data_IF_596779280920
#
_entry.id   IF_596779280920
#
_cell.length_a   1.000
_cell.length_b   1.000
_cell.length_c   1.000
_cell.angle_alpha   90.00
_cell.angle_beta   90.00
_cell.angle_gamma   90.00
#
_symmetry.space_group_name_H-M   'P 1'
#
loop_
_entity.id
_entity.type
_entity.pdbx_description
1 polymer ?
#
# COMPACT_ATOMS: atom_id res chain seq x y z
N UNK A 1 2.57 18.51 8.18
CA UNK A 1 1.51 18.03 7.61
C UNK A 1 0.30 18.26 8.11
N UNK A 2 0.08 18.41 9.16
CA UNK A 2 -1.29 19.18 10.26
C UNK A 2 -1.12 20.67 9.37
N UNK A 3 -0.38 21.80 9.39
CA UNK A 3 -0.77 22.65 9.62
C UNK A 3 -1.10 22.82 7.83
N UNK A 4 -0.79 22.07 7.05
CA UNK A 4 -1.45 22.24 5.58
C UNK A 4 -2.22 21.99 5.06
N UNK A 5 -2.86 20.70 6.12
CA UNK A 5 -4.56 20.53 6.71
C UNK A 5 -4.93 21.92 6.70
N UNK A 6 -5.00 22.10 7.80
CA UNK A 6 -5.34 23.04 8.27
C UNK A 6 -5.81 24.68 7.43
N UNK A 7 -4.46 25.55 6.75
CA UNK A 7 -4.39 25.97 5.88
C UNK A 7 -5.29 26.26 4.59
N UNK A 8 -5.61 24.44 4.09
CA UNK A 8 -6.63 24.45 3.22
C UNK A 8 -7.67 24.43 3.29
N UNK A 9 -8.40 23.88 4.55
CA UNK A 9 -9.33 23.62 5.06
C UNK A 9 -9.83 24.91 5.22
N UNK A 10 -9.09 26.40 5.45
CA UNK A 10 -9.90 27.55 5.63
C UNK A 10 -10.22 27.93 4.02
N UNK A 11 -9.60 27.38 3.25
CA UNK A 11 -9.44 27.48 1.68
C UNK A 11 -10.74 26.69 1.08
N UNK A 12 -11.16 26.14 2.16
CA UNK A 12 -12.24 25.10 1.62
C UNK A 12 -11.75 23.99 0.38
N UNK A 13 -10.81 23.91 0.38
CA UNK A 13 -9.58 23.08 -0.30
C UNK A 13 -9.34 21.79 0.54
N UNK A 14 -9.58 20.43 0.37
CA UNK A 14 -9.35 18.82 1.00
C UNK A 14 -8.40 18.24 0.23
N UNK A 15 -7.28 18.42 1.23
CA UNK A 15 -5.81 17.34 1.21
C UNK A 15 -6.38 16.11 1.67
N UNK A 16 -6.59 15.57 0.18
CA UNK A 16 -6.52 13.81 0.43
C UNK A 16 -4.91 12.62 0.11
N UNK A 17 -4.50 12.24 1.54
CA UNK A 17 -3.35 11.63 1.61
C UNK A 17 -3.48 10.75 0.46
N UNK A 18 -2.69 9.90 0.22
CA UNK A 18 -1.81 9.04 -0.96
C UNK A 18 -0.82 8.24 -0.20
N UNK A 19 -0.89 6.93 0.10
CA UNK A 19 -0.08 5.96 0.06
C UNK A 19 0.04 4.22 -0.94
N UNK A 20 0.98 5.08 -1.47
CA UNK A 20 0.69 4.18 -2.57
C UNK A 20 1.33 2.75 -2.62
N UNK A 21 0.33 1.65 -2.56
CA UNK A 21 0.53 0.12 -2.23
C UNK A 21 -0.52 -0.91 -3.04
N UNK A 22 0.16 -2.10 -3.58
CA UNK A 22 1.63 -2.86 -3.25
C UNK A 22 2.59 -2.11 -4.17
N UNK A 23 2.52 -1.67 -5.11
CA UNK A 23 3.56 -1.40 -6.22
C UNK A 23 3.99 -0.21 -5.19
N UNK A 24 4.73 0.74 -6.51
CA UNK A 24 5.78 1.83 -5.69
C UNK A 24 6.26 2.10 -4.11
N UNK A 25 6.53 1.26 -3.21
CA UNK A 25 6.61 0.94 -2.39
C UNK A 25 8.36 0.38 -1.86
N UNK A 26 9.36 0.99 -2.66
CA UNK A 26 10.85 0.02 -2.51
C UNK A 26 10.94 1.47 -1.74
N UNK A 27 10.93 2.57 -1.33
CA UNK A 27 11.65 3.14 -0.59
C UNK A 27 10.83 2.57 0.89
N UNK A 28 9.36 2.10 1.14
CA UNK A 28 9.13 1.38 2.55
C UNK A 28 10.12 -0.06 2.56
N UNK A 29 10.24 -0.74 1.27
CA UNK A 29 10.82 -1.85 1.56
C UNK A 29 12.36 -1.81 1.85
N UNK A 30 12.79 -0.50 1.09
CA UNK A 30 14.45 -0.31 1.46
C UNK A 30 14.86 0.53 3.32
N UNK A 31 14.06 0.43 3.84
CA UNK A 31 13.92 1.13 5.14
C UNK A 31 12.93 -0.45 6.10
N UNK A 32 12.62 -0.97 5.74
CA UNK A 32 12.12 -2.81 6.57
C UNK A 32 12.33 -3.51 5.25
N UNK A 33 13.25 -4.17 5.35
CA UNK A 33 13.63 -5.33 3.84
C UNK A 33 12.28 -6.07 3.98
N UNK A 34 11.92 -6.42 5.25
CA UNK A 34 10.69 -7.44 5.55
C UNK A 34 9.41 -7.35 5.13
N UNK A 35 9.50 -6.33 4.40
CA UNK A 35 7.72 -5.58 3.95
C UNK A 35 7.61 -6.47 2.29
N UNK A 36 8.86 -6.45 1.99
CA UNK A 36 9.10 -7.31 0.41
C UNK A 36 9.40 -8.71 0.21
N UNK A 37 9.18 -9.32 -0.98
CA UNK A 37 9.63 -10.68 -1.51
C UNK A 37 10.84 -11.33 -1.17
N UNK A 38 11.37 -11.51 -0.08
CA UNK A 38 12.17 -11.88 0.80
C UNK A 38 12.54 -13.29 0.27
N UNK A 39 11.80 -13.87 0.02
CA UNK A 39 11.95 -15.32 -0.21
C UNK A 39 12.26 -15.53 -2.09
N UNK A 40 12.54 -14.22 -3.01
CA UNK A 40 13.12 -14.06 -4.42
C UNK A 40 13.57 -13.00 -4.32
N UNK A 41 14.06 -11.92 -3.86
CA UNK A 41 15.00 -10.88 -3.27
C UNK A 41 15.60 -10.38 -2.44
N UNK A 42 16.94 -10.45 -2.95
CA UNK A 42 17.69 -9.44 -1.62
C UNK A 42 17.17 -8.33 -1.07
N UNK A 43 16.18 -7.98 -0.29
CA UNK A 43 15.67 -7.07 -0.12
C UNK A 43 16.47 -6.16 1.02
N UNK A 44 17.39 -6.89 1.57
CA UNK A 44 18.06 -5.89 2.51
C UNK A 44 19.05 -5.49 1.85
N UNK A 45 19.13 -5.66 0.63
CA UNK A 45 20.47 -4.82 -0.28
C UNK A 45 19.43 -3.83 -1.19
N UNK A 46 18.27 -3.95 -0.98
CA UNK A 46 17.72 -2.56 -1.86
C UNK A 46 17.77 -1.15 -0.90
N UNK A 47 18.28 -0.17 -1.77
CA UNK A 47 18.41 1.28 -1.45
C UNK A 47 16.90 1.82 -1.92
N UNK A 48 16.39 3.12 -1.43
CA UNK A 48 15.70 3.95 -2.11
C UNK A 48 16.05 4.36 -4.05
N UNK A 49 15.12 3.80 -4.22
CA UNK A 49 15.56 3.52 -5.90
C UNK A 49 15.80 4.99 -6.11
N UNK A 50 16.71 5.13 -7.25
CA UNK A 50 17.12 6.79 -7.77
C UNK A 50 17.13 6.55 -9.05
N UNK A 51 16.05 6.21 -9.64
CA UNK A 51 15.40 6.08 -11.07
C UNK A 51 13.98 5.89 -11.56
N UNK A 52 14.07 6.54 -12.77
CA UNK A 52 12.33 6.86 -12.71
C UNK A 52 11.82 5.39 -13.21
N UNK A 53 10.77 5.46 -13.59
CA UNK A 53 10.04 4.07 -14.44
C UNK A 53 9.03 3.63 -13.04
N UNK A 54 8.55 2.33 -13.67
CA UNK A 54 8.25 0.99 -12.90
C UNK A 54 8.82 0.36 -11.79
N UNK A 55 9.61 0.30 -10.83
CA UNK A 55 9.76 -0.81 -9.72
C UNK A 55 9.01 -1.88 -10.00
N UNK A 56 10.34 -2.95 -10.08
CA UNK A 56 10.11 -4.54 -10.12
C UNK A 56 9.65 -4.53 -8.17
N UNK A 57 9.91 -3.94 -7.59
CA UNK A 57 10.03 -4.20 -6.22
C UNK A 57 8.63 -4.02 -5.55
N UNK A 58 8.16 -4.91 -4.99
CA UNK A 58 6.65 -4.62 -4.44
C UNK A 58 6.72 -5.08 -2.96
N UNK A 59 5.51 -5.02 -2.28
CA UNK A 59 4.87 -5.73 -1.26
C UNK A 59 4.80 -7.24 -1.37
N UNK A 60 5.34 -7.51 -0.02
CA UNK A 60 4.80 -8.97 0.17
C UNK A 60 3.34 -8.66 0.58
N UNK A 61 2.63 -9.84 0.09
CA UNK A 61 1.03 -10.09 0.53
C UNK A 61 1.45 -10.88 2.01
N UNK A 62 2.03 -10.43 3.11
CA UNK A 62 1.89 -11.35 4.08
C UNK A 62 1.30 -10.20 5.14
N UNK A 63 0.61 -10.92 6.46
CA UNK A 63 0.16 -10.52 7.62
C UNK A 63 0.88 -9.61 8.32
N UNK A 64 2.17 -9.79 8.03
CA UNK A 64 3.58 -8.66 8.53
C UNK A 64 3.22 -6.65 8.19
N UNK A 65 3.13 -7.42 6.37
CA UNK A 65 3.07 -6.10 5.64
C UNK A 65 0.89 -5.33 5.86
N UNK A 66 0.36 -6.71 5.58
CA UNK A 66 -1.12 -5.57 5.96
C UNK A 66 -0.94 -5.39 7.12
N UNK A 67 -0.34 -5.74 8.91
CA UNK A 67 -0.69 -5.01 9.80
C UNK A 67 0.33 -3.54 9.90
N UNK A 68 1.04 -3.61 9.10
CA UNK A 68 2.12 -2.30 9.02
C UNK A 68 1.82 -1.36 8.30
N UNK A 69 1.35 -1.53 7.40
CA UNK A 69 0.27 -0.62 6.31
C UNK A 69 -1.11 -0.01 6.91
N UNK A 70 -1.57 -0.94 7.84
CA UNK A 70 -3.24 -0.36 8.50
C UNK A 70 -2.44 -0.13 10.43
N UNK A 71 -0.93 0.09 10.86
CA UNK A 71 -0.24 0.80 11.75
C UNK A 71 -0.30 2.47 10.75
N UNK A 72 0.26 2.61 9.42
CA UNK A 72 0.73 3.44 8.62
C UNK A 72 -0.17 4.36 8.71
N UNK A 73 -1.85 3.88 8.27
CA UNK A 73 -3.04 4.09 8.52
C UNK A 73 -3.44 4.71 9.07
N UNK A 74 -3.45 4.62 10.47
CA UNK A 74 -3.84 4.70 11.79
C UNK A 74 -3.37 6.26 11.73
N UNK A 75 -1.81 5.97 11.66
CA UNK A 75 -1.20 7.77 11.94
C UNK A 75 -1.88 8.33 10.63
N UNK A 76 -1.94 8.03 9.70
CA UNK A 76 -2.62 8.91 8.27
C UNK A 76 -3.92 9.17 8.55
N UNK A 77 -4.99 8.27 9.40
CA UNK A 77 -6.23 8.61 9.99
C UNK A 77 -6.02 9.70 10.77
N UNK A 78 -5.42 10.09 11.61
CA UNK A 78 -4.61 11.18 12.67
C UNK A 78 -4.82 12.85 12.60
N UNK A 79 -4.20 12.18 11.10
CA UNK A 79 -2.97 13.48 10.45
C UNK A 79 -4.56 13.96 9.61
N UNK A 80 -5.51 13.43 9.11
CA UNK A 80 -6.36 13.93 8.35
C UNK A 80 -7.87 13.72 8.60
N UNK A 81 -8.31 14.54 9.25
CA UNK A 81 -9.88 14.13 9.76
C UNK A 81 -10.88 14.09 8.77
N UNK A 82 -11.61 12.89 9.14
CA UNK A 82 -12.73 12.89 8.34
C UNK A 82 -14.13 14.24 7.48
N UNK A 83 -13.71 14.76 8.77
CA UNK A 83 -14.84 15.72 8.13
C UNK A 83 -14.24 16.69 6.96
N UNK A 84 -12.81 16.78 6.80
CA UNK A 84 -11.49 17.38 5.49
C UNK A 84 -11.38 16.43 4.92
N UNK A 85 -11.53 15.22 4.95
CA UNK A 85 -10.59 14.44 4.07
C UNK A 85 -11.25 13.33 4.84
N UNK A 86 -12.61 12.48 4.00
CA UNK A 86 -12.94 11.39 3.83
C UNK A 86 -12.34 10.23 3.20
N UNK A 87 -11.59 10.48 2.41
CA UNK A 87 -11.14 10.03 1.38
C UNK A 87 -9.91 9.88 1.53
N UNK A 88 -8.82 8.40 1.08
CA UNK A 88 -7.31 7.76 1.73
C UNK A 88 -7.38 7.28 0.47
N UNK A 89 -6.43 7.89 -0.78
CA UNK A 89 -5.52 7.08 -1.51
C UNK A 89 -4.63 6.12 -1.76
N UNK A 90 -4.98 5.10 -2.25
CA UNK A 90 -3.98 4.07 -1.21
C UNK A 90 -2.77 3.36 -2.97
N UNK A 91 -2.94 4.66 -4.07
CA UNK A 91 -2.61 3.86 -5.73
C UNK A 91 -3.08 2.88 -6.19
N UNK A 92 -2.20 1.80 -6.10
CA UNK A 92 -2.85 0.59 -6.40
C UNK A 92 -2.00 0.51 -8.35
N UNK A 93 -1.88 1.30 -8.61
CA UNK A 93 -0.99 1.53 -10.00
C UNK A 93 0.32 0.58 -10.21
N UNK A 94 0.21 0.19 -11.60
CA UNK A 94 2.35 -0.03 -11.54
C UNK A 94 2.71 -1.04 -10.76
N UNK A 95 1.93 -2.26 -10.72
CA UNK A 95 2.34 -3.06 -9.24
C UNK A 95 3.20 -4.58 -10.48
N UNK A 96 3.96 -4.41 -11.01
CA UNK A 96 4.43 -5.74 -11.63
C UNK A 96 4.51 -7.20 -10.68
N UNK A 97 3.89 -7.86 -11.28
CA UNK A 97 3.51 -9.49 -10.31
C UNK A 97 4.69 -10.73 -10.59
N UNK A 98 6.02 -10.01 -11.07
CA UNK A 98 7.00 -10.79 -10.97
C UNK A 98 7.55 -11.84 -10.03
N UNK A 99 7.61 -10.75 -8.87
CA UNK A 99 7.79 -11.58 -7.64
C UNK A 99 7.26 -12.24 -6.97
N UNK A 100 5.52 -11.61 -7.18
CA UNK A 100 4.41 -12.61 -6.61
C UNK A 100 4.60 -13.95 -7.47
N UNK A 101 4.45 -13.77 -8.77
CA UNK A 101 4.98 -15.35 -9.47
C UNK A 101 5.62 -15.94 -8.94
N UNK A 102 7.24 -16.03 -8.74
CA UNK A 102 8.59 -16.46 -7.91
C UNK A 102 8.32 -16.83 -6.64
N UNK A 103 7.40 -15.82 -5.82
CA UNK A 103 7.77 -15.99 -3.98
C UNK A 103 6.66 -17.31 -4.14
N UNK A 104 7.22 -18.42 -3.41
CA UNK A 104 6.48 -19.43 -2.71
C UNK A 104 5.79 -18.80 -1.65
N UNK A 105 5.65 -17.85 -0.76
CA UNK A 105 4.82 -17.03 0.17
C UNK A 105 3.79 -16.49 -0.67
N UNK A 106 3.66 -15.91 -1.62
CA UNK A 106 2.46 -15.15 -2.41
C UNK A 106 1.97 -16.39 -2.78
N UNK A 107 2.54 -17.24 -3.62
CA UNK A 107 2.01 -18.72 -4.51
C UNK A 107 0.74 -19.12 -3.21
N UNK A 108 1.75 -19.44 -2.07
CA UNK A 108 1.05 -20.00 -1.08
C UNK A 108 -0.64 -18.97 -0.49
N UNK A 109 -0.40 -18.22 -0.64
CA UNK A 109 -1.39 -16.91 -0.12
C UNK A 109 -2.20 -17.11 -1.46
N UNK A 110 -2.30 -17.37 -2.33
CA UNK A 110 -2.91 -17.24 -4.00
C UNK A 110 -3.77 -18.53 -3.46
N UNK A 111 -3.06 -19.94 -2.89
CA UNK A 111 -3.90 -21.34 -2.61
C UNK A 111 -4.83 -21.00 -2.02
N UNK A 112 -3.82 -20.54 -0.35
CA UNK A 112 -5.23 -20.11 0.54
C UNK A 112 -6.43 -19.48 0.68
N UNK A 113 -6.09 -18.61 -0.18
CA UNK A 113 -7.41 -17.60 -0.16
C UNK A 113 -8.26 -18.34 -1.66
N UNK A 114 -7.81 -18.85 -2.26
CA UNK A 114 -8.55 -19.50 -3.61
C UNK A 114 -8.96 -18.71 -4.95
N UNK A 115 -7.55 -18.16 -5.09
CA UNK A 115 -7.63 -17.04 -6.24
C UNK A 115 -6.91 -17.57 -7.44
N UNK A 116 -7.12 -17.37 -8.43
CA UNK A 116 -6.69 -17.77 -9.62
C UNK A 116 -5.25 -17.11 -9.78
N UNK A 117 -4.95 -16.42 -9.74
CA UNK A 117 -3.80 -15.52 -9.98
C UNK A 117 -3.39 -14.77 -9.04
N UNK A 118 -1.87 -14.03 -9.84
CA UNK A 118 -1.51 -12.59 -8.86
C UNK A 118 -2.11 -10.96 -9.16
N UNK A 119 -3.12 -11.78 -10.41
CA UNK A 119 -3.99 -10.14 -10.37
C UNK A 119 -5.63 -10.69 -9.54
N UNK A 120 -5.74 -11.23 -9.43
CA UNK A 120 -6.44 -11.36 -7.76
C UNK A 120 -5.97 -11.42 -6.43
N UNK A 121 -4.78 -11.48 -6.42
CA UNK A 121 -3.84 -11.01 -5.04
C UNK A 121 -3.74 -9.87 -5.04
N UNK A 122 -3.75 -8.97 -5.93
CA UNK A 122 -3.46 -7.41 -6.13
C UNK A 122 -5.05 -7.43 -5.51
N UNK A 123 -6.16 -7.71 -5.95
CA UNK A 123 -7.70 -7.19 -5.51
C UNK A 123 -8.11 -7.45 -4.33
N UNK A 124 -6.93 -9.15 -3.99
CA UNK A 124 -8.05 -9.36 -2.25
C UNK A 124 -6.50 -7.90 -1.34
N UNK A 125 -5.45 -7.94 -2.07
CA UNK A 125 -4.51 -6.93 -0.81
C UNK A 125 -5.14 -5.52 -0.67
N UNK A 126 -5.57 -4.72 -2.26
CA UNK A 126 -6.82 -3.79 -2.16
C UNK A 126 -8.08 -3.41 -1.42
N UNK A 127 -8.61 -4.99 -1.38
CA UNK A 127 -10.16 -5.49 -0.66
C UNK A 127 -9.40 -5.25 0.41
N UNK A 128 -8.78 -5.33 1.24
CA UNK A 128 -8.45 -5.59 2.68
C UNK A 128 -8.57 -4.41 3.22
N UNK A 129 -7.44 -3.27 2.72
CA UNK A 129 -7.41 -1.99 3.23
C UNK A 129 -8.88 -0.95 2.71
N UNK A 130 -9.42 -1.45 1.86
CA UNK A 130 -11.07 -1.00 1.53
C UNK A 130 -11.47 -1.47 2.49
N UNK A 131 -11.76 -2.68 2.91
CA UNK A 131 -12.93 -2.82 4.18
C UNK A 131 -11.85 -2.32 5.82
N UNK A 132 -10.78 -2.60 5.97
CA UNK A 132 -10.19 -1.87 7.08
C UNK A 132 -10.45 -0.05 7.04
N UNK A 133 -10.58 0.55 6.13
CA UNK A 133 -11.18 2.02 6.18
C UNK A 133 -12.33 2.57 5.95
N UNK A 134 -13.39 1.34 5.28
CA UNK A 134 -14.70 1.29 5.60
C UNK A 134 -15.23 1.28 7.15
N UNK A 135 -14.67 0.44 7.34
CA UNK A 135 -15.01 0.53 8.73
C UNK A 135 -14.40 1.20 9.80
N UNK A 136 -13.84 2.29 9.69
CA UNK A 136 -13.39 3.71 10.21
C UNK A 136 -14.04 5.06 9.56
N UNK A 137 -14.94 4.78 8.61
CA UNK A 137 -15.55 5.64 8.07
C UNK A 137 -15.08 6.24 6.89
N UNK A 138 -13.71 5.24 6.43
CA UNK A 138 -12.97 6.26 5.25
C UNK A 138 -13.58 5.65 3.74
N UNK A 139 -13.35 6.61 2.55
CA UNK A 139 -13.39 5.49 1.44
C UNK A 139 -12.03 5.75 0.63
N UNK A 140 -12.10 4.30 0.48
CA UNK A 140 -11.04 4.22 -0.34
C UNK A 140 -11.03 5.01 -2.23
N UNK A 141 -9.58 5.51 -2.54
CA UNK A 141 -9.92 5.81 -3.77
C UNK A 141 -8.44 5.06 -3.93
N UNK A 142 -7.94 4.79 -5.70
CA UNK A 142 -6.87 4.54 -6.24
C UNK A 142 -7.25 4.32 -7.50
N UNK A 143 -5.62 4.12 -8.58
CA UNK A 143 -5.67 4.31 -9.52
C UNK A 143 -6.24 3.29 -10.15
N UNK A 144 -6.72 3.29 -11.74
CA UNK A 144 -7.29 2.28 -12.87
C UNK A 144 -7.08 1.36 -12.66
#
# INVERSE_FOLDING_TARGET
IREIVAYAAERHIRVVPEIDIPGHAQAAIAAYPELGNTDVVDTAALTVWDSWGVSPNVLAPTENTLRFYEGVLEEVLELFPAETSPFVHIGGDECPKDQWKQSPLAQARIAELGLKDEDELQSWFIRHFDTWLAERGRRLIGWD
#
